data_IF_165285085703
#
_entry.id   IF_165285085703
#
_cell.length_a   1.000
_cell.length_b   1.000
_cell.length_c   1.000
_cell.angle_alpha   90.00
_cell.angle_beta   90.00
_cell.angle_gamma   90.00
#
_symmetry.space_group_name_H-M   'P 1'
#
loop_
_entity.id
_entity.type
_entity.pdbx_description
1 polymer ?
#
# COMPACT_ATOMS: atom_id res chain seq x y z
N UNK A 1 -42.62 54.81 -62.40
CA UNK A 1 -41.22 55.12 -61.95
C UNK A 1 -41.41 54.46 -60.40
N UNK A 2 -40.08 53.43 -60.48
CA UNK A 2 -39.62 53.20 -58.96
C UNK A 2 -40.43 52.08 -58.59
N UNK A 3 -39.19 50.99 -58.25
CA UNK A 3 -37.91 50.68 -58.27
C UNK A 3 -38.43 48.75 -57.52
N UNK A 4 -37.56 48.45 -58.42
CA UNK A 4 -36.96 46.22 -57.93
C UNK A 4 -36.40 46.61 -56.76
N UNK A 5 -36.71 45.53 -55.89
CA UNK A 5 -35.52 44.94 -54.07
C UNK A 5 -35.54 43.96 -54.57
N UNK A 6 -34.37 43.56 -54.82
CA UNK A 6 -34.35 41.98 -55.01
C UNK A 6 -34.04 41.39 -53.61
N UNK A 7 -34.80 40.00 -53.44
CA UNK A 7 -34.54 38.88 -52.98
C UNK A 7 -32.66 38.76 -52.79
N UNK A 8 -32.33 39.44 -51.53
CA UNK A 8 -31.03 39.29 -51.10
C UNK A 8 -30.86 38.04 -50.17
N UNK A 9 -30.37 36.72 -50.88
CA UNK A 9 -30.02 35.50 -50.33
C UNK A 9 -29.05 35.86 -49.35
N UNK A 10 -29.10 35.87 -48.15
CA UNK A 10 -28.40 35.72 -47.28
C UNK A 10 -27.48 34.92 -47.03
N UNK A 11 -25.73 35.28 -47.25
CA UNK A 11 -24.66 34.78 -46.81
C UNK A 11 -24.78 33.32 -46.41
N UNK A 12 -24.01 33.21 -47.54
CA UNK A 12 -23.05 31.68 -47.19
C UNK A 12 -22.11 31.86 -45.89
N UNK A 13 -22.44 30.44 -45.52
CA UNK A 13 -21.48 29.95 -44.27
C UNK A 13 -20.06 30.10 -44.91
N UNK A 14 -19.39 31.04 -44.75
CA UNK A 14 -18.18 31.34 -44.74
C UNK A 14 -17.07 31.39 -43.24
N UNK A 15 -17.17 29.69 -42.77
CA UNK A 15 -16.30 29.28 -41.40
C UNK A 15 -14.48 29.69 -41.83
N UNK A 16 -13.62 31.08 -41.43
CA UNK A 16 -12.44 30.85 -41.65
C UNK A 16 -12.13 29.41 -41.68
N UNK A 17 -11.33 29.22 -42.96
CA UNK A 17 -10.24 27.74 -43.51
C UNK A 17 -9.28 28.35 -42.47
N UNK A 18 -9.27 27.37 -40.87
CA UNK A 18 -8.42 27.63 -39.97
C UNK A 18 -6.99 27.32 -40.85
N UNK A 19 -5.80 28.34 -40.33
CA UNK A 19 -4.58 27.58 -41.43
C UNK A 19 -3.68 26.26 -40.47
N UNK A 20 -2.97 25.65 -41.24
CA UNK A 20 -2.57 24.46 -41.03
C UNK A 20 -1.78 24.32 -39.63
N UNK A 21 -1.16 25.71 -39.58
CA UNK A 21 -0.92 25.86 -38.20
C UNK A 21 -1.30 26.17 -37.01
N UNK A 22 -3.15 26.82 -37.05
CA UNK A 22 -3.45 27.22 -36.23
C UNK A 22 -4.46 25.35 -35.78
N UNK A 23 -4.77 24.70 -37.35
CA UNK A 23 -5.18 23.51 -36.74
C UNK A 23 -4.10 22.25 -36.07
N UNK A 24 -2.67 22.65 -36.11
CA UNK A 24 -1.60 22.20 -35.84
C UNK A 24 -2.13 22.40 -33.99
N UNK A 25 -2.09 23.76 -33.59
CA UNK A 25 -2.03 24.38 -32.18
C UNK A 25 -3.35 23.90 -31.54
N UNK A 26 -4.15 23.98 -32.62
CA UNK A 26 -5.52 23.12 -31.76
C UNK A 26 -5.72 21.64 -31.55
N UNK A 27 -4.94 21.08 -32.43
CA UNK A 27 -4.74 19.71 -31.94
C UNK A 27 -3.85 19.31 -31.02
N UNK A 28 -2.69 20.13 -30.13
CA UNK A 28 -1.49 19.80 -29.43
C UNK A 28 -2.33 20.39 -28.40
N UNK A 29 -3.22 21.48 -28.09
CA UNK A 29 -4.08 21.99 -27.17
C UNK A 29 -5.05 20.54 -26.44
N UNK A 30 -5.70 20.17 -27.77
CA UNK A 30 -6.51 19.27 -27.35
C UNK A 30 -5.95 18.07 -26.61
N UNK A 31 -4.81 17.54 -27.03
CA UNK A 31 -3.80 16.48 -26.84
C UNK A 31 -3.45 16.74 -25.51
N UNK A 32 -2.98 17.95 -25.01
CA UNK A 32 -2.56 18.40 -23.48
C UNK A 32 -3.69 18.15 -22.82
N UNK A 33 -4.45 18.57 -23.45
CA UNK A 33 -5.78 18.49 -21.94
C UNK A 33 -6.80 16.99 -21.74
N UNK A 34 -6.33 16.54 -22.96
CA UNK A 34 -6.58 14.89 -23.07
C UNK A 34 -5.76 13.99 -22.12
N UNK A 35 -4.05 14.54 -22.09
CA UNK A 35 -3.61 13.97 -20.77
C UNK A 35 -3.40 14.68 -19.62
N UNK A 36 -3.98 15.93 -19.36
CA UNK A 36 -3.71 16.09 -18.09
C UNK A 36 -4.94 15.46 -17.10
N UNK A 37 -6.51 15.90 -17.88
CA UNK A 37 -7.54 14.85 -17.46
C UNK A 37 -7.28 13.36 -17.16
N UNK A 38 -6.24 12.62 -18.54
CA UNK A 38 -5.78 11.49 -17.82
C UNK A 38 -4.82 11.35 -16.49
N UNK A 39 -3.64 12.43 -16.60
CA UNK A 39 -3.28 12.41 -15.07
C UNK A 39 -4.05 12.86 -13.74
N UNK A 40 -5.17 13.32 -14.03
CA UNK A 40 -6.32 13.77 -12.88
C UNK A 40 -6.76 12.37 -12.49
N UNK A 41 -7.53 11.67 -13.59
CA UNK A 41 -7.97 10.47 -13.79
C UNK A 41 -7.29 9.23 -12.40
N UNK A 42 -5.96 8.81 -12.83
CA UNK A 42 -5.14 8.57 -12.48
C UNK A 42 -4.43 8.67 -11.07
N UNK A 43 -4.69 10.46 -10.31
CA UNK A 43 -4.42 10.49 -8.91
C UNK A 43 -5.83 10.32 -8.25
N UNK A 44 -6.69 10.56 -9.14
CA UNK A 44 -7.93 10.34 -8.46
C UNK A 44 -8.08 8.63 -7.96
N UNK A 45 -7.93 7.73 -8.48
CA UNK A 45 -7.99 6.17 -8.74
C UNK A 45 -6.96 6.23 -7.02
N UNK A 46 -5.39 6.78 -7.48
CA UNK A 46 -4.79 6.31 -6.32
C UNK A 46 -4.97 6.79 -5.23
N UNK A 47 -5.79 8.29 -4.97
CA UNK A 47 -6.15 8.43 -3.59
C UNK A 47 -7.76 7.87 -3.23
N UNK A 48 -8.36 7.22 -3.80
CA UNK A 48 -9.58 6.19 -3.45
C UNK A 48 -8.68 5.03 -2.75
N UNK A 49 -7.94 4.64 -3.93
CA UNK A 49 -6.98 3.09 -3.56
C UNK A 49 -6.45 3.58 -2.01
N UNK A 50 -5.31 4.79 -1.62
CA UNK A 50 -4.82 5.09 -0.68
C UNK A 50 -5.86 5.11 0.30
N UNK A 51 -6.85 5.82 0.28
CA UNK A 51 -7.99 6.06 1.33
C UNK A 51 -8.72 4.84 1.42
N UNK A 52 -8.61 4.00 1.11
CA UNK A 52 -8.95 2.58 0.73
C UNK A 52 -8.28 1.32 2.49
N UNK A 53 -7.03 1.58 1.99
CA UNK A 53 -5.81 1.15 2.62
C UNK A 53 -6.12 1.60 4.33
N UNK A 54 -6.01 3.11 4.17
CA UNK A 54 -6.15 3.61 5.38
C UNK A 54 -7.28 3.44 6.58
N UNK A 55 -8.54 3.12 5.65
CA UNK A 55 -10.05 3.01 6.58
C UNK A 55 -10.30 1.74 6.26
N UNK A 56 -9.81 0.89 5.73
CA UNK A 56 -10.39 -0.52 6.33
C UNK A 56 -9.30 -1.17 6.28
N UNK A 57 -8.39 -1.49 5.69
CA UNK A 57 -6.83 -2.40 5.51
C UNK A 57 -6.01 -2.58 6.80
N UNK A 58 -5.56 -0.90 7.23
CA UNK A 58 -4.68 -0.87 7.99
C UNK A 58 -5.31 -1.01 9.64
N UNK A 59 -7.06 -0.94 9.88
CA UNK A 59 -7.66 -0.62 11.11
C UNK A 59 -7.25 -2.60 11.12
N UNK A 60 -7.60 -3.49 9.74
CA UNK A 60 -7.71 -5.03 9.78
C UNK A 60 -6.63 -5.21 10.63
N UNK A 61 -5.32 -4.95 9.77
CA UNK A 61 -3.91 -5.36 10.03
C UNK A 61 -3.90 -5.07 11.90
N UNK A 62 -4.64 -3.82 12.68
CA UNK A 62 -4.18 -3.25 13.87
C UNK A 62 -4.76 -4.42 14.53
N UNK A 63 -6.09 -4.69 14.29
CA UNK A 63 -7.13 -5.54 14.74
C UNK A 63 -6.15 -7.02 15.21
N UNK A 64 -5.42 -7.65 14.08
CA UNK A 64 -4.75 -8.88 13.84
C UNK A 64 -3.76 -8.89 14.63
N UNK A 65 -2.72 -8.20 14.79
CA UNK A 65 -1.77 -7.34 15.61
C UNK A 65 -2.34 -7.88 17.09
N UNK A 66 -3.35 -7.22 17.30
CA UNK A 66 -3.85 -7.21 18.74
C UNK A 66 -4.19 -8.44 18.97
N UNK A 67 -4.70 -9.37 18.18
CA UNK A 67 -5.20 -10.97 18.53
C UNK A 67 -4.45 -11.58 18.88
N UNK A 68 -2.80 -11.21 17.71
CA UNK A 68 -1.43 -12.17 17.92
C UNK A 68 -0.93 -11.56 19.32
N UNK A 69 -0.67 -10.72 19.47
CA UNK A 69 -0.53 -10.46 21.02
C UNK A 69 -1.41 -11.05 22.10
N UNK A 70 -2.54 -11.29 21.79
CA UNK A 70 -3.14 -11.61 22.89
C UNK A 70 -2.80 -13.21 23.23
N UNK A 71 -3.29 -13.51 21.53
CA UNK A 71 -2.47 -15.48 21.72
C UNK A 71 -1.25 -15.09 22.64
N UNK A 72 -0.08 -14.51 22.35
CA UNK A 72 1.24 -14.78 22.90
C UNK A 72 1.18 -14.63 24.30
N UNK A 73 0.38 -13.72 24.95
CA UNK A 73 0.33 -13.97 26.29
C UNK A 73 -0.32 -15.21 26.45
N UNK A 74 -1.80 -15.57 25.87
CA UNK A 74 -1.75 -17.03 26.39
C UNK A 74 -1.36 -18.32 26.54
N UNK A 75 -0.36 -17.85 25.16
CA UNK A 75 0.61 -19.39 25.56
C UNK A 75 1.73 -19.11 26.50
N UNK A 76 2.11 -17.84 26.77
CA UNK A 76 3.69 -17.74 27.53
C UNK A 76 2.80 -18.26 29.13
N UNK A 77 1.15 -17.99 29.12
CA UNK A 77 0.41 -18.30 30.51
C UNK A 77 0.64 -19.95 30.56
N UNK A 78 0.11 -20.56 29.31
CA UNK A 78 0.31 -21.83 29.47
C UNK A 78 1.45 -22.57 29.70
N UNK A 79 2.35 -22.00 28.86
CA UNK A 79 3.86 -22.58 28.96
C UNK A 79 4.24 -23.15 30.30
N UNK A 80 3.78 -22.00 31.12
CA UNK A 80 4.29 -22.01 32.35
C UNK A 80 3.64 -22.83 33.24
N UNK A 81 2.31 -22.79 33.32
CA UNK A 81 0.87 -23.44 34.06
C UNK A 81 0.86 -24.70 34.00
N UNK A 82 0.72 -24.85 32.27
CA UNK A 82 0.28 -26.46 32.47
C UNK A 82 0.94 -27.36 32.34
N UNK A 83 0.78 -28.52 32.67
CA UNK A 83 1.49 -29.95 32.36
C UNK A 83 1.67 -30.24 31.68
N UNK A 84 2.66 -29.97 30.37
CA UNK A 84 2.79 -30.45 29.50
C UNK A 84 4.22 -30.94 29.13
N UNK A 85 4.58 -32.41 28.08
CA UNK A 85 5.90 -32.73 28.16
C UNK A 85 6.79 -32.18 27.32
N UNK A 86 8.08 -32.38 27.76
CA UNK A 86 9.31 -31.69 26.98
C UNK A 86 8.58 -31.63 25.57
N UNK A 87 8.41 -32.66 24.58
CA UNK A 87 8.08 -32.49 23.30
C UNK A 87 7.02 -31.00 23.40
N UNK A 88 6.37 -31.02 24.10
CA UNK A 88 5.19 -30.19 23.61
C UNK A 88 5.51 -28.55 24.25
N UNK A 89 6.24 -28.75 25.09
CA UNK A 89 7.13 -27.20 25.54
C UNK A 89 8.07 -26.35 24.92
N UNK A 90 8.41 -27.57 23.64
CA UNK A 90 9.77 -27.20 22.44
C UNK A 90 8.46 -26.61 21.31
N UNK A 91 7.81 -27.43 21.05
CA UNK A 91 6.87 -26.85 19.98
C UNK A 91 6.25 -25.47 20.45
N UNK A 92 5.73 -25.45 21.99
CA UNK A 92 4.97 -24.02 22.44
C UNK A 92 6.04 -22.52 22.12
N UNK A 93 7.48 -23.47 22.44
CA UNK A 93 7.99 -22.14 22.95
C UNK A 93 8.67 -21.86 20.95
N UNK A 94 8.57 -22.61 19.86
CA UNK A 94 8.58 -22.55 18.53
C UNK A 94 7.69 -21.72 17.98
N UNK A 95 6.63 -22.20 18.61
CA UNK A 95 5.52 -21.60 17.94
C UNK A 95 5.43 -19.76 18.31
N UNK A 96 5.97 -19.59 19.81
CA UNK A 96 5.51 -18.20 20.83
C UNK A 96 6.73 -17.79 19.89
N UNK A 97 8.28 -18.06 19.72
CA UNK A 97 9.76 -17.74 19.09
C UNK A 97 8.94 -17.54 17.33
N UNK A 98 8.36 -17.99 16.44
CA UNK A 98 8.11 -17.74 15.26
C UNK A 98 6.93 -16.14 15.38
N UNK A 99 5.98 -16.32 15.86
CA UNK A 99 5.17 -15.31 16.16
C UNK A 99 5.92 -13.69 16.38
N UNK A 100 6.48 -14.42 17.59
CA UNK A 100 7.34 -13.10 17.75
C UNK A 100 8.01 -12.29 17.06
N UNK A 101 8.83 -13.31 16.28
CA UNK A 101 9.68 -12.33 14.95
C UNK A 101 8.74 -12.28 13.70
N UNK A 102 7.87 -12.63 13.01
CA UNK A 102 7.30 -11.87 12.27
C UNK A 102 6.51 -10.66 13.25
N UNK A 103 6.16 -10.67 14.41
CA UNK A 103 5.77 -9.27 15.15
C UNK A 103 6.76 -8.01 15.04
N UNK A 104 8.17 -8.42 14.98
CA UNK A 104 9.17 -7.72 15.95
C UNK A 104 9.81 -7.40 14.15
N UNK A 105 9.99 -7.86 13.28
CA UNK A 105 10.08 -7.76 11.46
C UNK A 105 9.35 -6.93 11.07
N UNK A 106 7.94 -7.63 10.96
CA UNK A 106 7.04 -6.87 9.80
C UNK A 106 6.14 -5.82 10.36
N UNK A 107 6.15 -5.56 12.00
CA UNK A 107 5.16 -4.62 12.49
C UNK A 107 5.82 -4.15 13.40
N UNK A 108 7.41 -3.94 13.31
CA UNK A 108 8.26 -2.57 14.68
C UNK A 108 7.73 -3.01 16.39
N UNK A 109 8.00 -4.51 16.76
CA UNK A 109 7.35 -4.69 17.89
C UNK A 109 8.30 -4.91 18.59
N UNK A 110 9.60 -3.50 18.83
CA UNK A 110 10.21 -4.06 19.77
C UNK A 110 10.33 -4.87 21.35
N UNK A 111 8.81 -4.19 21.64
CA UNK A 111 8.85 -5.00 23.03
C UNK A 111 8.32 -5.85 22.95
N UNK A 112 8.33 -6.39 22.06
CA UNK A 112 8.41 -8.57 21.99
C UNK A 112 9.73 -8.99 22.12
N UNK A 113 10.59 -8.37 21.84
CA UNK A 113 12.41 -8.83 22.31
C UNK A 113 12.14 -9.50 23.64
N UNK A 114 11.89 -8.80 24.18
CA UNK A 114 12.40 -9.54 25.69
C UNK A 114 11.60 -10.86 25.88
N UNK A 115 10.23 -11.01 24.93
CA UNK A 115 9.37 -12.11 25.17
C UNK A 115 10.47 -13.69 24.47
N UNK A 116 10.74 -12.82 23.07
CA UNK A 116 11.86 -13.72 22.19
C UNK A 116 12.57 -14.09 22.97
N UNK A 117 13.62 -13.32 23.56
CA UNK A 117 14.71 -13.64 23.88
C UNK A 117 14.80 -14.50 25.33
N UNK A 118 13.50 -14.62 26.30
CA UNK A 118 13.33 -15.48 27.04
C UNK A 118 13.13 -17.12 26.75
N UNK A 119 12.24 -17.38 25.40
CA UNK A 119 12.13 -18.70 24.94
C UNK A 119 13.54 -19.02 23.86
N UNK A 120 14.27 -17.73 23.40
CA UNK A 120 15.11 -18.16 22.60
C UNK A 120 16.54 -18.85 22.86
N UNK A 121 16.78 -17.95 24.61
CA UNK A 121 17.82 -18.12 24.96
C UNK A 121 19.21 -17.35 24.75
N UNK A 122 18.72 -16.21 23.24
CA UNK A 122 19.54 -15.49 22.95
C UNK A 122 18.98 -14.07 22.62
N UNK A 123 19.56 -12.82 22.80
CA UNK A 123 19.38 -11.86 22.21
C UNK A 123 18.87 -11.89 20.72
N UNK A 124 17.40 -11.21 20.40
CA UNK A 124 16.85 -10.97 19.17
C UNK A 124 17.85 -9.73 18.33
N UNK A 125 18.39 -8.85 18.77
CA UNK A 125 19.27 -8.03 17.42
C UNK A 125 20.72 -9.29 17.55
N UNK A 126 20.83 -9.69 18.63
CA UNK A 126 22.34 -10.95 18.27
C UNK A 126 21.93 -11.62 17.03
N UNK A 127 20.65 -12.37 17.18
CA UNK A 127 20.67 -13.46 16.01
C UNK A 127 20.21 -13.10 14.78
N UNK A 128 19.24 -11.88 14.89
CA UNK A 128 19.58 -10.71 13.26
C UNK A 128 20.81 -10.37 12.83
N UNK A 129 21.93 -9.85 13.56
CA UNK A 129 23.28 -9.56 12.95
C UNK A 129 23.77 -10.83 12.67
N UNK A 130 23.46 -12.24 13.00
CA UNK A 130 23.89 -13.14 12.64
C UNK A 130 23.55 -13.98 11.28
N UNK A 131 22.16 -13.91 11.50
CA UNK A 131 21.58 -14.43 9.91
C UNK A 131 21.86 -13.47 9.14
N UNK A 132 22.24 -11.61 9.02
CA UNK A 132 22.28 -11.02 8.12
C UNK A 132 23.92 -11.52 7.67
N UNK A 133 24.73 -11.47 8.70
CA UNK A 133 26.43 -11.81 8.32
C UNK A 133 26.30 -13.38 8.08
N UNK A 134 25.10 -14.69 8.01
CA UNK A 134 25.58 -15.35 7.33
C UNK A 134 24.95 -15.71 6.04
N UNK A 135 24.04 -14.58 5.58
CA UNK A 135 23.25 -14.06 4.67
C UNK A 135 24.16 -13.39 3.35
N UNK A 136 25.30 -12.66 3.86
CA UNK A 136 26.28 -12.11 3.28
C UNK A 136 27.10 -13.02 2.86
N UNK A 137 27.33 -14.08 3.70
CA UNK A 137 28.48 -14.81 3.44
C UNK A 137 28.54 -16.02 2.42
N UNK A 138 26.62 -15.92 2.11
CA UNK A 138 26.70 -17.16 0.75
C UNK A 138 26.51 -16.13 -0.86
N UNK A 139 26.54 -14.96 -0.56
CA UNK A 139 26.51 -14.37 -2.19
C UNK A 139 27.36 -13.65 -3.01
#
# INVERSE_FOLDING_TARGET
MATHIKKTKTASSNKPKLSSNQRRFQSLSQKIAAQRELIASWKNAFNQYEATILTELNPLVTVLISHKEKMLKLLDNFYSTAKFTKRQREQLADLILHVCEQLIVDHERDDLKVLYNKYSGMDFDEMLEKSNMEGINLA
#
